data_IF_929348346581
#
_entry.id   IF_929348346581
#
_cell.length_a   1.000
_cell.length_b   1.000
_cell.length_c   1.000
_cell.angle_alpha   90.00
_cell.angle_beta   90.00
_cell.angle_gamma   90.00
#
_symmetry.space_group_name_H-M   'P 1'
#
loop_
_entity.id
_entity.type
_entity.pdbx_description
1 polymer ?
#
# COMPACT_ATOMS: atom_id res chain seq x y z
N UNK A 1 -9.02 -17.71 8.27
CA UNK A 1 -9.40 -19.08 7.11
C UNK A 1 -9.21 -20.01 7.71
N UNK A 2 -8.07 -20.12 8.78
CA UNK A 2 -7.47 -21.23 9.53
C UNK A 2 -8.36 -22.19 10.51
N UNK A 3 -9.20 -21.22 10.77
CA UNK A 3 -9.98 -21.19 11.88
C UNK A 3 -11.18 -21.94 11.35
N UNK A 4 -11.66 -21.69 10.63
CA UNK A 4 -12.61 -22.04 9.63
C UNK A 4 -12.65 -23.50 9.49
N UNK A 5 -11.76 -23.78 8.73
CA UNK A 5 -11.11 -25.11 8.17
C UNK A 5 -11.02 -26.02 9.31
N UNK A 6 -10.59 -25.80 10.14
CA UNK A 6 -10.46 -26.62 11.61
C UNK A 6 -11.72 -26.78 11.70
N UNK A 7 -12.63 -25.95 12.12
CA UNK A 7 -13.87 -26.16 12.58
C UNK A 7 -14.97 -27.01 11.63
N UNK A 8 -14.56 -26.94 10.43
CA UNK A 8 -15.09 -28.20 9.86
C UNK A 8 -14.49 -29.65 9.38
N UNK A 9 -13.25 -29.69 10.11
CA UNK A 9 -12.90 -30.83 9.99
C UNK A 9 -12.16 -31.06 8.40
N UNK A 10 -12.26 -29.78 7.60
CA UNK A 10 -11.76 -30.17 6.31
C UNK A 10 -10.71 -29.98 5.84
N UNK A 11 -10.32 -30.86 4.78
CA UNK A 11 -8.72 -31.11 3.95
C UNK A 11 -8.75 -29.55 2.87
N UNK A 12 -7.71 -29.11 3.31
CA UNK A 12 -6.92 -27.58 3.33
C UNK A 12 -6.39 -28.27 1.51
N UNK A 13 -6.64 -27.85 0.52
CA UNK A 13 -5.66 -28.09 -0.80
C UNK A 13 -5.42 -26.91 -1.59
N UNK A 14 -4.32 -26.55 -1.55
CA UNK A 14 -3.10 -25.39 -2.22
C UNK A 14 -3.92 -25.37 -3.99
N UNK A 15 -4.68 -24.32 -4.31
CA UNK A 15 -4.79 -23.60 -5.12
C UNK A 15 -3.85 -22.06 -5.94
N UNK A 16 -3.04 -21.84 -7.17
CA UNK A 16 -2.99 -21.48 -7.58
C UNK A 16 -3.10 -19.99 -7.03
N UNK A 17 -4.22 -19.52 -7.01
CA UNK A 17 -4.70 -18.53 -6.68
C UNK A 17 -6.34 -18.76 -6.14
N UNK A 18 -7.32 -17.50 -5.33
CA UNK A 18 -8.40 -17.55 -4.90
C UNK A 18 -9.41 -17.94 -6.03
N UNK A 19 -9.24 -17.06 -6.73
CA UNK A 19 -9.94 -17.11 -8.06
C UNK A 19 -9.90 -18.35 -8.83
N UNK A 20 -8.79 -19.11 -9.46
CA UNK A 20 -8.82 -19.97 -10.02
C UNK A 20 -9.26 -21.30 -8.78
N UNK A 21 -9.12 -21.09 -7.35
CA UNK A 21 -9.84 -22.37 -6.46
C UNK A 21 -11.00 -22.59 -6.79
N UNK A 22 -12.18 -21.18 -7.50
CA UNK A 22 -13.71 -20.88 -7.60
C UNK A 22 -13.75 -21.95 -8.77
N UNK A 23 -12.88 -21.73 -9.69
CA UNK A 23 -13.26 -21.86 -11.22
C UNK A 23 -12.97 -23.78 -10.47
N UNK A 24 -11.66 -24.09 -10.62
CA UNK A 24 -11.35 -25.99 -10.14
C UNK A 24 -12.91 -26.60 -9.35
N UNK A 25 -13.64 -25.59 -8.14
CA UNK A 25 -14.79 -25.84 -7.80
C UNK A 25 -15.78 -26.57 -8.79
N UNK A 26 -16.02 -24.90 -9.58
CA UNK A 26 -16.87 -25.10 -10.28
C UNK A 26 -17.09 -26.37 -11.73
N UNK A 27 -15.50 -26.31 -11.79
CA UNK A 27 -15.15 -27.52 -12.96
C UNK A 27 -15.67 -28.48 -12.44
N UNK A 28 -15.63 -28.82 -11.43
CA UNK A 28 -15.69 -30.61 -10.84
C UNK A 28 -17.31 -30.68 -10.35
N UNK A 29 -17.63 -29.86 -9.96
CA UNK A 29 -19.12 -29.96 -9.96
C UNK A 29 -19.65 -31.01 -8.55
N UNK A 30 -18.72 -30.74 -7.39
CA UNK A 30 -18.59 -31.60 -6.57
C UNK A 30 -19.25 -30.93 -5.14
N UNK A 31 -19.98 -31.81 -4.67
CA UNK A 31 -20.55 -31.22 -3.43
C UNK A 31 -19.78 -31.11 -2.05
N UNK A 32 -18.65 -32.04 -2.07
CA UNK A 32 -17.82 -32.21 -1.45
C UNK A 32 -16.84 -30.82 -0.97
N UNK A 33 -16.71 -30.46 -2.30
CA UNK A 33 -15.35 -29.52 -1.98
C UNK A 33 -15.74 -28.13 -2.14
N UNK A 34 -15.31 -27.51 -1.82
CA UNK A 34 -15.63 -26.23 -1.73
C UNK A 34 -13.85 -24.62 -1.81
N UNK A 35 -14.19 -23.64 -2.32
CA UNK A 35 -13.84 -22.62 -2.48
C UNK A 35 -13.64 -21.58 -1.67
N UNK A 36 -12.85 -20.99 -0.98
CA UNK A 36 -12.40 -19.69 -0.65
C UNK A 36 -11.89 -18.60 -1.52
N UNK A 37 -12.88 -18.10 -1.58
CA UNK A 37 -12.54 -16.53 -2.86
C UNK A 37 -13.20 -15.39 -2.62
N UNK A 38 -13.06 -14.18 -3.39
CA UNK A 38 -14.03 -13.21 -3.76
C UNK A 38 -15.44 -13.40 -4.13
N UNK A 39 -16.44 -12.50 -3.60
CA UNK A 39 -17.86 -12.91 -4.11
C UNK A 39 -17.64 -13.03 -5.33
N UNK A 40 -17.21 -11.77 -5.90
CA UNK A 40 -17.14 -12.17 -6.88
C UNK A 40 -16.54 -12.58 -7.84
N UNK A 41 -15.68 -13.77 -7.74
CA UNK A 41 -14.88 -15.10 -8.21
C UNK A 41 -16.14 -16.02 -8.05
N UNK A 42 -17.30 -16.49 -7.12
CA UNK A 42 -17.88 -17.15 -6.97
C UNK A 42 -19.37 -16.99 -7.95
N UNK A 43 -19.64 -15.36 -7.98
CA UNK A 43 -20.66 -14.95 -9.41
C UNK A 43 -20.35 -15.46 -10.61
N UNK A 44 -18.93 -14.97 -10.92
CA UNK A 44 -18.39 -15.21 -11.88
C UNK A 44 -18.64 -16.86 -12.49
N UNK A 45 -18.23 -17.70 -11.64
CA UNK A 45 -18.29 -19.19 -11.73
C UNK A 45 -19.65 -19.50 -11.27
N UNK A 46 -20.58 -19.16 -11.00
CA UNK A 46 -22.38 -19.44 -10.54
C UNK A 46 -22.51 -20.49 -9.55
N UNK A 47 -21.13 -19.97 -8.67
CA UNK A 47 -21.01 -20.39 -7.19
C UNK A 47 -22.01 -20.07 -6.19
N UNK A 48 -22.65 -20.99 -5.42
CA UNK A 48 -23.07 -20.74 -4.19
C UNK A 48 -22.09 -20.38 -2.78
N UNK A 49 -22.51 -19.35 -2.24
CA UNK A 49 -21.35 -18.30 -1.22
C UNK A 49 -22.37 -19.59 0.20
N UNK A 50 -21.61 -20.30 0.40
CA UNK A 50 -21.64 -20.73 1.56
C UNK A 50 -21.64 -19.93 2.95
N UNK A 51 -20.50 -19.26 2.98
CA UNK A 51 -20.91 -17.92 4.43
C UNK A 51 -19.55 -16.96 4.03
N UNK A 52 -20.04 -15.92 4.69
CA UNK A 52 -19.43 -14.65 4.28
C UNK A 52 -18.61 -13.84 4.98
N UNK A 53 -17.35 -13.66 5.19
CA UNK A 53 -16.58 -13.10 5.51
C UNK A 53 -15.86 -14.16 6.79
N UNK A 54 -14.85 -15.20 6.44
CA UNK A 54 -14.48 -16.31 6.52
C UNK A 54 -13.28 -15.67 7.22
N UNK A 55 -12.31 -14.77 6.79
CA UNK A 55 -10.95 -14.44 7.06
C UNK A 55 -10.70 -14.62 8.58
N UNK A 56 -9.74 -14.92 9.17
CA UNK A 56 -9.37 -14.81 10.91
C UNK A 56 -9.65 -13.10 11.12
N UNK A 57 -8.85 -12.49 10.14
CA UNK A 57 -8.48 -10.62 11.08
C UNK A 57 -9.31 -10.52 10.07
N UNK A 58 -10.64 -9.53 10.41
CA UNK A 58 -11.15 -8.39 9.82
C UNK A 58 -10.59 -7.33 9.32
N UNK A 59 -9.48 -7.09 9.45
CA UNK A 59 -8.74 -5.87 9.32
C UNK A 59 -7.74 -6.12 8.19
N UNK A 60 -8.09 -6.84 7.81
CA UNK A 60 -7.12 -7.57 6.43
C UNK A 60 -7.54 -6.13 5.15
N UNK A 61 -6.91 -4.78 4.86
CA UNK A 61 -6.97 -4.05 4.42
C UNK A 61 -5.98 -3.81 3.46
N UNK A 62 -6.21 -4.15 1.23
CA UNK A 62 -5.27 -3.84 0.41
C UNK A 62 -5.55 -2.34 0.24
N UNK A 63 -4.16 -1.72 -0.11
CA UNK A 63 -3.85 -0.42 -0.41
C UNK A 63 -3.98 -0.68 -2.24
N UNK A 64 -4.41 0.04 -2.54
CA UNK A 64 -3.92 0.15 -4.33
C UNK A 64 -3.55 1.77 -4.88
N UNK A 65 -2.39 1.77 -5.68
CA UNK A 65 -2.00 2.97 -6.19
C UNK A 65 -3.21 2.92 -7.56
N UNK A 66 -3.61 4.08 -8.07
CA UNK A 66 -4.57 3.88 -9.51
C UNK A 66 -3.24 4.99 -10.15
N UNK A 67 -2.83 4.46 -11.22
CA UNK A 67 -1.47 5.01 -12.11
C UNK A 67 -2.30 5.61 -13.34
N UNK A 68 -1.40 6.44 -13.96
CA UNK A 68 -1.60 7.22 -15.02
C UNK A 68 -0.28 7.14 -15.93
N UNK A 69 -0.28 7.53 -16.89
CA UNK A 69 0.79 7.38 -18.03
C UNK A 69 1.39 9.19 -17.75
N UNK A 70 0.25 10.05 -17.90
CA UNK A 70 0.57 11.08 -18.17
C UNK A 70 0.25 12.10 -16.91
N UNK A 71 0.79 13.31 -16.12
CA UNK A 71 0.57 13.76 -14.68
C UNK A 71 -0.58 14.15 -14.56
N UNK A 72 -1.19 13.89 -13.56
CA UNK A 72 -2.32 14.74 -13.28
C UNK A 72 -2.00 15.64 -12.12
N UNK A 73 -2.35 17.12 -12.59
CA UNK A 73 -1.73 17.94 -11.65
C UNK A 73 -2.54 18.57 -11.13
N UNK A 74 -3.37 18.79 -9.77
CA UNK A 74 -3.41 18.77 -8.80
C UNK A 74 -3.19 20.73 -8.04
N UNK A 75 -4.20 21.58 -7.80
CA UNK A 75 -3.77 22.74 -7.34
C UNK A 75 -3.22 22.25 -5.81
N UNK A 76 -2.46 23.38 -5.13
CA UNK A 76 -1.77 23.05 -4.02
C UNK A 76 -2.55 23.23 -2.83
N UNK A 77 -3.55 24.25 -3.01
CA UNK A 77 -4.92 24.29 -2.37
C UNK A 77 -5.63 22.86 -2.01
N UNK A 78 -5.74 22.48 -2.18
CA UNK A 78 -6.85 21.02 -2.71
C UNK A 78 -6.52 20.91 -1.34
N UNK A 79 -7.58 20.07 -0.62
CA UNK A 79 -7.30 19.70 0.90
C UNK A 79 -6.73 17.88 1.03
N UNK A 80 -6.51 17.85 1.55
CA UNK A 80 -5.63 15.97 2.14
C UNK A 80 -5.64 15.69 0.48
N UNK A 81 -4.68 16.65 0.55
CA UNK A 81 -3.27 15.71 -0.57
C UNK A 81 -2.12 14.96 0.07
N UNK A 82 -1.56 13.67 -0.35
CA UNK A 82 -0.55 13.26 -0.46
C UNK A 82 0.34 13.16 -1.73
N UNK A 83 1.41 13.34 -1.13
CA UNK A 83 2.72 12.91 -1.97
C UNK A 83 3.24 11.70 -1.69
N UNK A 84 3.80 10.68 -2.93
CA UNK A 84 4.54 9.59 -2.63
C UNK A 84 5.77 10.31 -3.74
N UNK A 85 6.77 9.87 -3.17
CA UNK A 85 7.94 9.70 -4.01
C UNK A 85 9.12 8.70 -3.41
N UNK A 86 10.08 8.31 -4.43
CA UNK A 86 11.63 7.82 -3.99
C UNK A 86 12.50 8.84 -4.13
N UNK A 87 13.52 8.12 -2.64
CA UNK A 87 14.92 8.79 -2.91
C UNK A 87 15.66 7.88 -2.15
N UNK A 88 16.94 8.58 -2.72
CA UNK A 88 18.14 7.93 -2.82
C UNK A 88 19.16 8.35 -1.17
N UNK A 89 19.37 7.56 -0.92
CA UNK A 89 20.10 8.66 0.89
C UNK A 89 21.83 8.42 0.18
N UNK A 90 22.98 8.94 1.21
CA UNK A 90 24.12 8.54 0.74
C UNK A 90 24.66 7.52 1.48
N UNK A 91 25.18 6.71 1.28
CA UNK A 91 25.98 5.99 2.42
C UNK A 91 27.22 6.68 3.62
N UNK A 92 26.55 7.21 4.43
CA UNK A 92 26.96 7.99 5.53
C UNK A 92 26.35 7.52 6.81
N UNK A 93 26.70 7.70 8.23
CA UNK A 93 26.42 7.46 9.16
C UNK A 93 25.05 8.66 9.44
N UNK A 94 24.03 7.99 9.90
CA UNK A 94 23.26 9.09 10.25
C UNK A 94 22.16 9.76 8.67
N UNK A 95 22.31 9.38 7.63
CA UNK A 95 22.32 9.28 6.42
C UNK A 95 20.53 9.42 6.29
N UNK A 96 19.85 8.70 6.97
CA UNK A 96 18.43 8.65 6.35
C UNK A 96 17.65 9.97 7.99
N UNK A 97 18.37 9.62 9.31
CA UNK A 97 18.26 10.93 9.93
C UNK A 97 18.38 11.85 9.71
N UNK A 98 19.32 12.50 8.71
CA UNK A 98 19.45 13.69 8.18
C UNK A 98 18.41 14.55 6.82
N UNK A 99 18.31 13.11 6.43
CA UNK A 99 17.24 13.19 5.17
C UNK A 99 15.99 13.26 5.95
N UNK A 100 14.84 13.22 6.95
CA UNK A 100 13.91 13.19 7.10
C UNK A 100 14.02 14.19 8.14
N UNK A 101 15.41 14.82 8.41
CA UNK A 101 15.24 16.16 9.60
C UNK A 101 14.16 16.98 9.17
N UNK A 102 14.33 17.70 7.73
CA UNK A 102 12.96 18.59 7.13
C UNK A 102 11.67 18.41 7.29
N UNK A 103 11.29 16.71 7.01
CA UNK A 103 9.85 16.45 7.23
C UNK A 103 9.50 17.03 9.00
N UNK A 104 10.43 16.30 9.71
CA UNK A 104 9.79 16.42 11.36
C UNK A 104 9.95 18.36 11.50
N UNK A 105 10.88 18.65 11.07
CA UNK A 105 10.91 20.12 12.11
C UNK A 105 9.72 21.03 10.92
N UNK A 106 9.57 20.91 9.90
CA UNK A 106 8.43 21.44 9.08
C UNK A 106 6.99 20.69 9.41
N UNK A 107 7.17 20.40 10.45
CA UNK A 107 5.80 19.71 10.59
C UNK A 107 4.89 18.76 9.87
N UNK A 108 5.42 18.21 8.56
CA UNK A 108 4.97 17.14 7.77
C UNK A 108 5.19 15.76 8.20
N UNK A 109 3.68 15.56 8.19
CA UNK A 109 3.61 14.10 8.53
C UNK A 109 3.96 13.18 7.61
N UNK A 110 4.47 12.07 7.87
CA UNK A 110 4.84 10.97 6.73
C UNK A 110 4.18 9.54 7.36
N UNK A 111 3.25 8.88 6.25
CA UNK A 111 2.79 8.51 6.45
C UNK A 111 3.08 6.60 6.10
N UNK A 112 4.58 6.73 4.84
CA UNK A 112 4.98 5.49 5.02
C UNK A 112 6.35 5.72 4.54
N UNK A 113 7.24 4.92 5.01
CA UNK A 113 8.81 4.63 4.70
C UNK A 113 8.96 3.18 4.62
N UNK A 114 9.87 3.06 3.31
CA UNK A 114 9.96 1.79 3.03
C UNK A 114 11.39 1.83 2.59
N UNK A 115 12.36 0.87 2.79
CA UNK A 115 13.95 0.53 2.40
C UNK A 115 13.88 -0.15 1.52
N UNK A 116 14.25 0.19 0.48
CA UNK A 116 14.72 -0.82 -0.66
C UNK A 116 16.26 -1.10 -1.14
N UNK A 117 16.66 -2.46 -0.92
CA UNK A 117 18.38 -2.04 -1.63
C UNK A 117 18.08 -2.59 -2.60
N UNK A 118 18.79 -1.55 -4.12
CA UNK A 118 18.85 -1.00 -5.27
C UNK A 118 20.14 -1.95 -5.70
N UNK A 119 20.59 -3.06 -6.83
CA UNK A 119 21.07 -3.82 -7.62
C UNK A 119 21.90 -4.82 -6.47
N UNK A 120 21.26 -5.29 -5.60
CA UNK A 120 21.99 -6.39 -4.35
C UNK A 120 23.19 -5.79 -3.63
N UNK A 121 23.36 -4.34 -3.69
CA UNK A 121 24.37 -3.94 -2.80
C UNK A 121 24.48 -2.85 -1.99
N UNK A 122 24.70 -3.24 -0.38
CA UNK A 122 25.06 -2.58 0.56
C UNK A 122 24.45 -1.01 0.45
N UNK A 123 25.28 -0.85 -0.14
CA UNK A 123 25.51 0.78 -0.14
C UNK A 123 24.46 1.51 -0.74
N UNK A 124 23.74 1.33 -1.91
CA UNK A 124 22.58 2.21 -2.43
C UNK A 124 21.52 1.56 -1.78
N UNK A 125 21.07 2.34 -0.45
CA UNK A 125 19.30 2.16 -0.30
C UNK A 125 18.82 3.40 -0.72
N UNK A 126 17.67 3.17 -1.27
CA UNK A 126 16.17 3.72 -1.78
C UNK A 126 15.21 3.49 -0.93
N UNK A 127 14.64 4.77 -0.81
CA UNK A 127 13.33 4.63 0.04
C UNK A 127 11.90 4.88 -0.91
N UNK A 128 11.43 4.63 -0.65
CA UNK A 128 9.65 4.77 -0.93
C UNK A 128 9.04 5.18 0.19
N UNK A 129 8.99 7.04 -0.15
CA UNK A 129 7.86 7.14 0.77
C UNK A 129 6.97 7.91 1.05
N UNK A 130 5.94 8.47 1.95
CA UNK A 130 4.84 9.35 1.51
C UNK A 130 4.29 10.19 2.49
N UNK A 131 4.22 11.25 2.13
CA UNK A 131 3.88 12.23 2.92
C UNK A 131 2.65 13.41 2.68
N UNK A 132 2.14 13.89 3.78
CA UNK A 132 0.74 14.50 3.93
C UNK A 132 1.41 15.80 3.01
N UNK A 133 0.58 16.63 2.03
CA UNK A 133 0.61 17.97 1.60
C UNK A 133 0.90 17.67 0.12
N UNK A 134 0.82 18.98 -0.80
CA UNK A 134 1.70 18.83 -2.08
C UNK A 134 3.00 19.68 -2.10
N UNK A 135 3.59 19.35 -2.74
CA UNK A 135 5.31 19.60 -2.94
C UNK A 135 5.46 20.61 -3.22
N UNK A 136 4.43 21.80 -3.90
CA UNK A 136 4.50 23.52 -3.68
C UNK A 136 3.76 24.22 -2.66
N UNK A 137 3.30 23.45 -1.62
CA UNK A 137 3.17 24.15 -0.32
C UNK A 137 4.71 24.36 0.60
N UNK A 138 4.53 25.22 1.38
CA UNK A 138 5.97 26.15 2.18
C UNK A 138 6.39 24.93 2.71
N UNK A 139 5.45 24.23 3.56
CA UNK A 139 6.46 23.34 4.44
C UNK A 139 6.99 21.86 4.11
N UNK A 140 5.92 21.63 2.86
CA UNK A 140 6.19 20.47 2.21
C UNK A 140 7.47 20.51 1.25
N UNK A 141 7.67 22.40 0.69
CA UNK A 141 8.74 22.37 -0.19
C UNK A 141 10.04 22.89 0.29
N UNK A 142 10.26 23.20 1.62
CA UNK A 142 10.75 23.51 2.58
C UNK A 142 11.70 21.71 3.00
N UNK A 143 10.85 20.98 3.35
CA UNK A 143 11.58 19.75 3.80
C UNK A 143 12.21 18.66 2.55
N UNK A 144 11.36 19.41 1.36
CA UNK A 144 12.27 18.65 0.24
C UNK A 144 13.60 19.44 -0.43
N UNK A 145 13.77 20.77 0.32
CA UNK A 145 15.02 21.58 -0.40
C UNK A 145 15.67 20.98 0.99
N UNK A 146 15.56 20.89 1.96
CA UNK A 146 16.45 19.87 2.55
C UNK A 146 16.90 18.13 2.76
N UNK A 147 15.57 17.34 1.83
CA UNK A 147 16.40 16.13 1.88
C UNK A 147 16.81 16.60 0.31
N UNK A 148 16.73 17.55 -0.18
CA UNK A 148 17.97 17.20 -1.30
C UNK A 148 19.65 17.10 -1.49
N UNK A 149 19.48 17.99 0.02
CA UNK A 149 21.02 18.68 0.34
C UNK A 149 21.86 16.80 1.11
N UNK A 150 20.66 15.68 1.35
CA UNK A 150 20.85 14.71 2.23
C UNK A 150 20.74 13.54 0.80
N UNK A 151 20.09 14.16 -0.19
CA UNK A 151 19.42 12.63 -1.19
C UNK A 151 20.96 12.79 -2.45
N UNK A 152 20.93 11.67 -3.49
CA UNK A 152 21.53 11.57 -4.11
C UNK A 152 20.40 11.87 -5.53
N UNK A 153 19.03 11.67 -5.15
CA UNK A 153 18.33 11.66 -5.96
C UNK A 153 16.90 11.53 -5.48
N UNK A 154 16.53 12.36 -5.65
CA UNK A 154 14.93 12.65 -5.48
C UNK A 154 13.84 12.16 -6.48
N UNK A 155 12.45 11.50 -6.76
CA UNK A 155 11.83 11.12 -8.18
C UNK A 155 10.29 11.18 -7.23
N UNK A 156 9.62 12.31 -7.63
CA UNK A 156 7.97 12.62 -6.75
C UNK A 156 7.75 11.91 -8.05
N UNK A 157 6.90 10.05 -7.54
CA UNK A 157 6.09 9.67 -8.26
C UNK A 157 4.39 9.91 -8.64
N UNK A 158 3.86 11.08 -7.50
CA UNK A 158 2.51 11.07 -7.91
C UNK A 158 2.03 12.36 -6.77
N UNK A 159 1.14 13.17 -6.66
CA UNK A 159 0.35 13.65 -5.94
C UNK A 159 -0.93 13.78 -6.21
N UNK A 160 -2.00 13.12 -4.77
CA UNK A 160 -3.21 12.57 -5.00
C UNK A 160 -3.83 12.67 -3.79
N UNK A 161 -5.11 13.12 -3.71
CA UNK A 161 -5.79 12.78 -2.70
C UNK A 161 -6.38 11.68 -1.70
N UNK A 162 -5.80 12.00 -0.68
CA UNK A 162 -5.91 10.91 0.71
C UNK A 162 -7.15 9.99 0.15
N UNK A 163 -7.43 8.59 0.53
CA UNK A 163 -8.26 7.74 0.48
C UNK A 163 -8.99 8.35 1.91
N UNK A 164 -10.49 8.85 1.72
CA UNK A 164 -11.17 8.81 2.99
C UNK A 164 -11.21 7.68 4.26
N UNK A 165 -10.98 6.62 3.94
CA UNK A 165 -10.57 5.79 5.06
C UNK A 165 -9.70 6.54 5.89
N UNK A 166 -8.62 6.76 5.61
CA UNK A 166 -6.85 7.31 6.38
C UNK A 166 -7.46 8.64 7.07
N UNK A 167 -8.25 9.53 6.48
CA UNK A 167 -8.88 10.40 7.21
C UNK A 167 -9.80 10.31 8.63
N UNK A 168 -10.24 8.88 8.08
CA UNK A 168 -11.00 8.63 9.46
C UNK A 168 -10.13 8.04 10.30
N UNK A 169 -9.14 7.28 10.03
CA UNK A 169 -8.29 7.03 10.73
C UNK A 169 -7.43 7.99 12.09
N UNK A 170 -7.27 9.44 11.08
CA UNK A 170 -6.78 10.30 11.80
C UNK A 170 -7.57 11.13 12.76
N UNK A 171 -9.04 11.38 12.12
CA UNK A 171 -9.80 12.14 13.39
C UNK A 171 -10.10 11.50 14.74
N UNK A 172 -9.56 9.73 14.58
CA UNK A 172 -9.81 9.26 16.33
C UNK A 172 -8.74 8.50 16.70
N UNK A 173 -7.65 9.70 16.57
CA UNK A 173 -6.47 9.57 16.98
C UNK A 173 -6.05 10.80 18.29
#
# INVERSE_FOLDING_TARGET
VRRLIRELGAGAVVAYDTAGAAEIVAAKNSIADAAIASSLAGELHGLQILRRNVEDETHNTTRFYVMAKEPVVLAPDTPNLMTTFVFNVRNVPAALFKALGGFATNGVNMTKLESYMVNGTFTATQFLAEVDGHPAQEKLRLAFEELAFFSTEIKILGTYPADPFRLAQRAGG
#
